data_IF_568419857890
#
_entry.id   IF_568419857890
#
_cell.length_a   1.000
_cell.length_b   1.000
_cell.length_c   1.000
_cell.angle_alpha   90.00
_cell.angle_beta   90.00
_cell.angle_gamma   90.00
#
_symmetry.space_group_name_H-M   'P 1'
#
loop_
_entity.id
_entity.type
_entity.pdbx_description
1 polymer ?
#
# COMPACT_ATOMS: atom_id res chain seq x y z
N UNK A 1 2.43 7.00 8.22
CA UNK A 1 2.57 7.23 6.67
C UNK A 1 2.00 8.93 6.93
N UNK A 2 3.06 9.96 6.14
CA UNK A 2 2.34 11.58 6.55
C UNK A 2 1.90 11.57 5.21
N UNK A 3 0.56 11.22 4.98
CA UNK A 3 -0.10 11.96 3.41
C UNK A 3 -0.53 13.26 3.37
N UNK A 4 0.34 14.64 3.07
CA UNK A 4 -0.01 15.44 2.91
C UNK A 4 -0.71 16.19 1.87
N UNK A 5 -1.95 16.47 2.53
CA UNK A 5 -3.01 16.89 1.12
C UNK A 5 -2.81 18.29 0.91
N UNK A 6 -2.16 17.85 -0.47
CA UNK A 6 -1.95 20.02 -1.17
C UNK A 6 -3.07 20.21 -2.00
N UNK A 7 -3.50 21.53 -1.01
CA UNK A 7 -4.16 22.52 -2.18
C UNK A 7 -2.72 23.46 -2.81
N UNK A 8 -3.10 23.22 -4.08
CA UNK A 8 -1.86 23.58 -5.16
C UNK A 8 -1.82 25.09 -5.26
N UNK A 9 -0.76 26.48 -4.74
CA UNK A 9 -0.33 27.46 -5.36
C UNK A 9 0.45 26.79 -6.16
N UNK A 10 -0.31 27.55 -7.53
CA UNK A 10 0.39 27.74 -8.98
C UNK A 10 1.75 28.34 -9.01
N UNK A 11 3.15 27.39 -9.17
CA UNK A 11 4.00 28.14 -9.88
C UNK A 11 3.96 28.49 -11.09
N UNK A 12 3.48 29.32 -11.64
CA UNK A 12 3.43 30.11 -12.75
C UNK A 12 4.91 30.40 -13.75
N UNK A 13 5.26 30.10 -14.50
CA UNK A 13 6.42 30.68 -14.82
C UNK A 13 7.67 32.19 -14.70
N UNK A 14 6.06 32.94 -13.60
CA UNK A 14 6.93 34.06 -13.48
C UNK A 14 7.96 33.77 -12.37
N UNK A 15 9.27 34.28 -12.39
CA UNK A 15 10.67 34.25 -11.72
C UNK A 15 9.71 35.30 -10.93
N UNK A 16 8.66 36.13 -10.42
CA UNK A 16 8.54 36.90 -9.25
C UNK A 16 7.51 36.13 -8.83
N UNK A 17 6.60 35.14 -9.04
CA UNK A 17 6.17 34.26 -7.86
C UNK A 17 7.11 33.34 -7.34
N UNK A 18 8.08 32.43 -8.14
CA UNK A 18 9.28 31.84 -6.97
C UNK A 18 9.90 33.06 -5.50
N UNK A 19 9.45 34.42 -6.27
CA UNK A 19 10.16 34.71 -5.50
C UNK A 19 9.44 35.23 -4.05
N UNK A 20 7.98 35.65 -4.52
CA UNK A 20 7.19 35.61 -3.67
C UNK A 20 6.70 34.80 -3.01
N UNK A 21 7.03 33.43 -3.13
CA UNK A 21 6.20 32.56 -2.38
C UNK A 21 7.58 32.02 -1.62
N UNK A 22 9.12 32.65 -1.87
CA UNK A 22 10.23 32.23 -0.84
C UNK A 22 9.82 33.51 0.18
N UNK A 23 9.67 34.39 -0.26
CA UNK A 23 9.38 35.70 0.51
C UNK A 23 8.03 35.14 1.68
N UNK A 24 7.47 34.60 1.21
CA UNK A 24 6.17 34.40 1.97
C UNK A 24 6.42 32.88 3.07
N UNK A 25 8.02 32.62 2.84
CA UNK A 25 8.45 31.02 3.22
C UNK A 25 7.46 30.21 3.59
N UNK A 26 6.68 30.08 1.96
CA UNK A 26 5.93 28.41 2.01
C UNK A 26 6.66 27.13 2.77
N UNK A 27 6.29 26.11 2.99
CA UNK A 27 7.01 24.26 3.07
C UNK A 27 7.77 23.83 2.10
N UNK A 28 7.02 24.28 0.79
CA UNK A 28 7.26 23.44 -0.30
C UNK A 28 7.32 24.13 -1.14
N UNK A 29 7.71 24.40 -2.71
CA UNK A 29 7.40 24.61 -4.15
C UNK A 29 6.79 23.31 -4.59
N UNK A 30 5.49 23.18 -5.00
CA UNK A 30 4.58 22.34 -6.47
C UNK A 30 5.36 22.91 -7.74
N UNK A 31 5.53 21.97 -8.15
CA UNK A 31 5.98 21.99 -9.65
C UNK A 31 5.17 21.07 -10.36
N UNK A 32 4.13 22.00 -11.03
CA UNK A 32 3.24 21.52 -12.16
C UNK A 32 3.92 20.66 -13.13
N UNK A 33 2.78 19.66 -13.60
CA UNK A 33 3.77 18.42 -15.02
C UNK A 33 4.11 19.45 -16.28
N UNK A 34 3.72 20.42 -16.55
CA UNK A 34 3.64 21.17 -17.64
C UNK A 34 5.04 21.76 -17.51
N UNK A 35 5.96 22.01 -16.46
CA UNK A 35 7.12 22.75 -15.75
C UNK A 35 8.34 21.39 -15.65
N UNK A 36 7.81 20.34 -15.41
CA UNK A 36 8.43 19.27 -15.10
C UNK A 36 10.03 18.48 -15.87
N UNK A 37 9.60 19.26 -16.93
CA UNK A 37 10.78 19.32 -18.35
C UNK A 37 11.76 20.36 -17.96
N UNK A 38 11.51 21.13 -17.83
CA UNK A 38 12.13 22.66 -17.73
C UNK A 38 12.84 22.45 -16.56
N UNK A 39 14.19 22.02 -17.46
CA UNK A 39 15.33 21.88 -16.38
C UNK A 39 16.06 23.03 -15.83
N UNK A 40 15.95 24.31 -16.28
CA UNK A 40 16.94 25.60 -16.14
C UNK A 40 15.49 26.51 -14.70
N UNK A 41 14.44 26.05 -14.55
CA UNK A 41 13.48 26.62 -14.15
C UNK A 41 13.35 25.55 -12.92
N UNK A 42 13.53 24.21 -12.82
CA UNK A 42 13.84 23.04 -11.55
C UNK A 42 15.23 23.99 -10.60
N UNK A 43 16.40 23.78 -11.40
CA UNK A 43 17.49 24.47 -11.32
C UNK A 43 17.45 25.59 -10.28
N UNK A 44 16.67 26.39 -10.64
CA UNK A 44 16.51 27.93 -9.83
C UNK A 44 15.86 27.78 -8.61
N UNK A 45 14.75 26.58 -8.66
CA UNK A 45 14.00 26.43 -7.43
C UNK A 45 14.55 25.53 -6.55
N UNK A 46 15.53 25.04 -7.05
CA UNK A 46 16.14 23.78 -5.76
C UNK A 46 17.51 24.69 -5.01
N UNK A 47 17.89 25.75 -6.20
CA UNK A 47 18.76 26.68 -5.44
C UNK A 47 18.03 27.24 -3.86
N UNK A 48 17.10 27.65 -4.08
CA UNK A 48 16.37 28.00 -3.01
C UNK A 48 16.30 27.48 -1.61
N UNK A 49 16.77 26.20 -1.73
CA UNK A 49 16.67 25.32 -0.74
C UNK A 49 15.36 24.79 0.04
N UNK A 50 14.09 24.97 -0.54
CA UNK A 50 12.91 24.27 0.46
C UNK A 50 12.56 22.77 -0.61
N UNK A 51 12.05 21.96 0.02
CA UNK A 51 11.35 21.10 -0.15
C UNK A 51 10.65 21.26 -1.90
N UNK A 52 10.71 20.52 -2.68
CA UNK A 52 9.70 19.96 -3.89
C UNK A 52 8.96 19.07 -4.41
N UNK A 53 7.69 19.32 -4.53
CA UNK A 53 6.44 18.26 -4.83
C UNK A 53 6.47 18.22 -6.83
N UNK A 54 7.06 17.33 -7.64
CA UNK A 54 6.82 17.62 -8.48
C UNK A 54 6.18 16.11 -9.39
N UNK A 55 5.14 16.84 -10.05
CA UNK A 55 4.04 15.94 -11.12
C UNK A 55 4.44 15.29 -11.96
N UNK A 56 4.68 14.01 -12.67
CA UNK A 56 4.62 13.36 -13.51
C UNK A 56 3.74 13.41 -14.78
N UNK A 57 2.98 13.70 -14.94
CA UNK A 57 1.88 13.88 -15.96
C UNK A 57 2.43 14.83 -17.13
N UNK A 58 2.22 14.17 -18.37
CA UNK A 58 3.11 14.44 -19.70
C UNK A 58 4.34 14.59 -19.63
N UNK A 59 4.86 13.30 -19.07
CA UNK A 59 6.61 13.08 -18.70
C UNK A 59 6.51 11.75 -19.14
N UNK A 60 7.68 11.18 -20.14
CA UNK A 60 8.41 9.79 -19.92
C UNK A 60 9.17 9.47 -18.96
N UNK A 61 9.40 8.02 -18.74
CA UNK A 61 10.42 7.72 -17.63
C UNK A 61 11.55 8.17 -17.63
N UNK A 62 12.14 8.38 -18.73
CA UNK A 62 13.34 8.60 -19.39
C UNK A 62 13.56 10.36 -18.95
N UNK A 63 12.28 11.07 -19.22
CA UNK A 63 12.40 12.55 -18.37
C UNK A 63 12.38 12.83 -17.37
N UNK A 64 11.78 11.78 -16.29
CA UNK A 64 11.88 11.49 -14.84
C UNK A 64 13.32 11.50 -14.52
N UNK A 65 13.74 10.14 -14.99
CA UNK A 65 15.22 10.06 -14.36
C UNK A 65 15.90 11.24 -14.63
N UNK A 66 15.90 12.03 -15.67
CA UNK A 66 17.03 13.24 -15.79
C UNK A 66 16.81 14.09 -15.15
N UNK A 67 15.11 14.44 -14.52
CA UNK A 67 14.71 15.46 -13.03
C UNK A 67 15.42 14.97 -12.36
N UNK A 68 15.32 13.41 -11.95
CA UNK A 68 15.91 13.05 -10.58
C UNK A 68 17.25 13.05 -10.39
N UNK A 69 18.05 12.66 -11.53
CA UNK A 69 19.84 13.08 -11.43
C UNK A 69 20.19 14.48 -11.51
N UNK A 70 19.15 15.75 -11.84
CA UNK A 70 19.49 16.98 -11.77
C UNK A 70 19.53 17.33 -10.06
N UNK A 71 18.19 17.05 -9.85
CA UNK A 71 17.50 17.63 -8.14
C UNK A 71 18.78 16.27 -7.28
N UNK A 72 18.67 15.61 -7.80
CA UNK A 72 20.39 14.90 -6.80
C UNK A 72 21.70 15.29 -6.69
N UNK A 73 21.95 16.21 -8.11
CA UNK A 73 23.24 16.85 -8.08
C UNK A 73 22.86 18.33 -7.52
N UNK A 74 21.76 18.92 -6.96
CA UNK A 74 21.52 19.96 -6.43
C UNK A 74 21.17 19.96 -5.05
N UNK A 75 21.70 18.62 -4.45
CA UNK A 75 21.39 18.31 -3.21
C UNK A 75 19.98 18.52 -2.58
N UNK A 76 19.04 18.96 -3.40
CA UNK A 76 17.64 19.04 -3.28
C UNK A 76 16.69 17.39 -2.34
N UNK A 77 15.89 18.60 -1.58
CA UNK A 77 14.90 17.62 -1.19
C UNK A 77 13.67 17.27 -2.02
N UNK A 78 12.89 16.73 -2.58
CA UNK A 78 11.63 16.26 -3.37
C UNK A 78 11.36 14.93 -3.21
N UNK A 79 10.11 14.92 -4.67
CA UNK A 79 9.12 14.01 -4.11
C UNK A 79 8.64 14.13 -5.42
N UNK A 80 8.45 12.58 -6.01
CA UNK A 80 7.67 13.01 -7.44
C UNK A 80 5.96 12.25 -7.08
N UNK A 81 4.69 13.13 -8.07
CA UNK A 81 3.76 12.42 -7.95
C UNK A 81 3.51 11.85 -9.28
N UNK A 82 2.45 10.46 -9.31
CA UNK A 82 2.40 10.04 -10.40
C UNK A 82 1.03 10.78 -10.95
N UNK A 83 1.32 11.04 -12.08
CA UNK A 83 -0.10 11.87 -12.23
C UNK A 83 -0.24 11.26 -13.92
N UNK A 84 -1.68 11.69 -14.11
CA UNK A 84 -2.12 11.93 -15.83
C UNK A 84 -2.64 12.99 -15.96
N UNK A 85 -2.08 13.97 -16.87
CA UNK A 85 -2.79 15.29 -17.16
C UNK A 85 -4.41 15.43 -17.88
N UNK A 86 -5.54 15.16 -17.21
CA UNK A 86 -6.34 15.02 -18.05
C UNK A 86 -7.51 15.36 -16.98
N UNK A 87 -8.69 15.98 -17.49
CA UNK A 87 -9.55 16.78 -16.58
C UNK A 87 -10.73 16.56 -17.25
N UNK A 88 -11.63 16.09 -16.84
CA UNK A 88 -11.21 14.58 -15.94
C UNK A 88 -10.57 13.57 -16.42
N UNK A 89 -9.93 12.70 -15.58
CA UNK A 89 -9.16 11.89 -16.00
C UNK A 89 -9.89 10.38 -16.08
N UNK A 90 -10.25 9.82 -16.98
CA UNK A 90 -10.52 8.40 -17.43
C UNK A 90 -10.22 7.45 -16.61
N UNK A 91 -10.33 6.52 -16.13
CA UNK A 91 -10.21 5.59 -14.98
C UNK A 91 -8.88 4.61 -15.61
N UNK A 92 -9.17 4.08 -16.56
CA UNK A 92 -8.21 3.23 -17.55
C UNK A 92 -7.06 3.89 -18.08
N UNK A 93 -7.03 5.02 -17.53
CA UNK A 93 -5.56 6.03 -17.70
C UNK A 93 -4.85 6.46 -16.51
N UNK A 94 -5.13 6.07 -15.21
CA UNK A 94 -4.86 5.91 -14.07
C UNK A 94 -3.89 5.58 -13.68
N UNK A 95 -3.20 4.24 -14.55
CA UNK A 95 -1.91 3.36 -14.46
C UNK A 95 -1.51 3.80 -12.93
N UNK A 96 -2.09 3.21 -11.75
CA UNK A 96 -1.65 3.54 -10.66
C UNK A 96 -0.24 2.66 -10.45
N UNK A 97 -0.15 1.16 -11.08
CA UNK A 97 0.49 0.32 -11.14
C UNK A 97 1.92 1.57 -11.02
N UNK A 98 2.21 2.51 -11.87
CA UNK A 98 3.28 3.10 -12.01
C UNK A 98 4.20 3.81 -10.59
N UNK A 99 2.80 3.69 -9.79
CA UNK A 99 3.41 4.11 -8.63
C UNK A 99 4.57 3.42 -7.86
N UNK A 100 4.45 1.88 -8.29
CA UNK A 100 5.77 0.67 -7.71
C UNK A 100 6.90 0.51 -8.41
N UNK A 101 6.45 1.21 -9.84
CA UNK A 101 7.72 1.35 -10.85
C UNK A 101 8.32 2.92 -10.27
N UNK A 102 7.91 3.63 -10.03
CA UNK A 102 8.68 4.92 -9.31
C UNK A 102 9.63 4.87 -8.10
N UNK A 103 8.33 3.86 -7.39
CA UNK A 103 9.30 3.20 -5.95
C UNK A 103 10.86 2.81 -6.07
N UNK A 104 10.39 1.47 -7.11
CA UNK A 104 11.53 1.32 -8.07
C UNK A 104 12.43 1.54 -8.19
N UNK A 105 12.11 2.54 -9.26
CA UNK A 105 13.18 3.42 -9.60
C UNK A 105 13.85 4.47 -9.30
N UNK A 106 12.72 5.23 -8.18
CA UNK A 106 13.77 6.24 -7.26
C UNK A 106 13.19 6.20 -5.52
N UNK A 107 14.18 4.84 -5.24
CA UNK A 107 14.46 4.23 -3.97
C UNK A 107 14.26 5.13 -2.93
N UNK A 108 15.10 5.96 -3.28
CA UNK A 108 15.39 6.98 -1.72
C UNK A 108 14.50 8.11 -1.54
N UNK A 109 13.64 8.63 -2.58
CA UNK A 109 12.49 9.46 -2.63
C UNK A 109 11.27 9.30 -2.09
N UNK A 110 10.43 10.34 -1.50
CA UNK A 110 9.08 9.93 -1.31
C UNK A 110 8.31 9.68 -2.80
N UNK A 111 7.52 8.59 -2.91
CA UNK A 111 6.78 8.62 -4.38
C UNK A 111 4.95 9.46 -3.81
N UNK A 112 4.52 9.81 -4.46
CA UNK A 112 3.04 10.17 -4.02
C UNK A 112 2.63 10.02 -5.53
N UNK A 113 0.97 10.93 -5.69
CA UNK A 113 0.05 10.71 -6.01
C UNK A 113 -0.63 11.87 -6.62
N UNK A 114 -0.60 12.38 -8.00
CA UNK A 114 -1.71 13.59 -8.09
C UNK A 114 -2.87 12.91 -8.77
N UNK A 115 -4.30 13.57 -8.48
CA UNK A 115 -5.63 12.65 -8.84
C UNK A 115 -6.03 13.91 -10.06
N UNK A 116 -7.04 13.34 -10.86
CA UNK A 116 -7.69 14.27 -11.67
C UNK A 116 -8.88 13.74 -12.07
N UNK A 117 -9.25 12.34 -11.54
CA UNK A 117 -10.34 11.38 -11.36
C UNK A 117 -11.68 12.01 -10.91
N UNK A 118 -12.84 11.43 -11.19
CA UNK A 118 -13.76 11.38 -10.35
C UNK A 118 -13.63 10.58 -9.09
N UNK A 119 -14.35 11.09 -7.87
CA UNK A 119 -14.51 10.51 -6.60
C UNK A 119 -13.32 10.12 -5.90
N UNK A 120 -12.90 8.98 -5.43
CA UNK A 120 -12.19 8.93 -4.45
C UNK A 120 -11.31 7.50 -4.11
N UNK A 121 -11.72 6.45 -4.76
CA UNK A 121 -11.26 5.08 -4.79
C UNK A 121 -9.90 5.00 -5.49
N UNK A 122 -9.57 5.91 -6.68
CA UNK A 122 -8.09 5.62 -6.97
C UNK A 122 -7.10 6.32 -6.28
N UNK A 123 -7.88 7.25 -5.08
CA UNK A 123 -6.85 8.03 -4.68
C UNK A 123 -6.32 7.00 -3.23
N UNK A 124 -7.50 6.20 -3.25
CA UNK A 124 -7.05 5.70 -1.84
C UNK A 124 -6.40 4.39 -2.25
N UNK A 125 -6.70 3.74 -3.29
CA UNK A 125 -5.81 3.00 -4.17
C UNK A 125 -4.32 3.15 -3.98
N UNK A 126 -4.03 4.60 -4.77
CA UNK A 126 -2.77 5.44 -4.63
C UNK A 126 -1.99 4.66 -3.49
N UNK A 127 -3.13 5.27 -1.95
CA UNK A 127 -2.21 5.29 -1.08
C UNK A 127 -1.98 3.55 -0.44
N UNK A 128 -2.87 2.57 -0.94
CA UNK A 128 -2.50 1.26 -0.20
C UNK A 128 -1.06 0.97 -1.66
N UNK A 129 -0.82 1.26 -2.39
CA UNK A 129 0.14 0.94 -3.45
C UNK A 129 1.13 1.80 -2.70
N UNK A 130 0.93 2.48 -1.59
CA UNK A 130 2.39 3.15 -1.08
C UNK A 130 2.74 4.14 -1.37
N UNK A 131 1.65 5.19 -1.75
CA UNK A 131 1.98 6.34 -2.34
C UNK A 131 1.75 7.46 -0.79
N UNK A 132 2.70 8.41 -1.19
CA UNK A 132 3.14 9.38 1.04
C UNK A 132 2.54 10.73 0.60
N UNK A 133 2.51 10.48 -0.70
CA UNK A 133 1.67 12.53 -0.78
C UNK A 133 0.30 12.34 -1.59
N UNK A 134 -0.26 12.84 -1.55
CA UNK A 134 -1.50 12.91 -2.07
C UNK A 134 -2.37 14.26 -2.48
N UNK A 135 -2.34 14.19 -4.05
CA UNK A 135 -2.83 15.30 -4.40
C UNK A 135 -4.01 15.88 -5.00
N UNK A 136 -5.33 16.27 -4.50
CA UNK A 136 -6.15 16.51 -5.65
C UNK A 136 -6.90 17.83 -5.65
N UNK A 137 -7.78 18.08 -6.72
CA UNK A 137 -8.34 19.56 -6.75
C UNK A 137 -9.64 19.23 -5.89
N UNK A 138 -10.09 20.56 -4.99
CA UNK A 138 -10.97 20.95 -4.39
C UNK A 138 -12.22 22.13 -4.87
N UNK A 139 -13.09 21.72 -4.88
CA UNK A 139 -13.99 22.73 -5.35
C UNK A 139 -15.45 22.51 -4.52
N UNK A 140 -16.11 23.68 -4.78
CA UNK A 140 -17.06 24.06 -3.76
C UNK A 140 -18.58 23.14 -4.50
N UNK A 141 -18.55 23.61 -5.52
CA UNK A 141 -19.20 22.93 -6.69
C UNK A 141 -19.15 22.46 -8.44
N UNK A 142 -19.30 21.24 -8.75
CA UNK A 142 -18.21 20.77 -9.51
C UNK A 142 -19.20 21.14 -11.15
N UNK A 143 -20.38 21.69 -10.74
CA UNK A 143 -21.25 22.06 -11.59
C UNK A 143 -20.50 23.42 -12.31
N UNK A 144 -19.38 23.98 -11.69
CA UNK A 144 -18.69 25.03 -12.14
C UNK A 144 -18.67 25.27 -13.47
N UNK A 145 -18.36 26.39 -14.18
CA UNK A 145 -17.78 26.36 -15.46
C UNK A 145 -15.84 26.09 -15.25
N UNK A 146 -15.69 25.03 -15.71
CA UNK A 146 -14.17 24.60 -15.71
C UNK A 146 -13.86 22.81 -16.08
N UNK A 147 -12.91 22.29 -16.62
CA UNK A 147 -12.88 21.05 -16.40
C UNK A 147 -12.59 20.56 -15.07
N UNK A 148 -11.99 21.85 -14.11
CA UNK A 148 -11.26 21.34 -13.12
C UNK A 148 -12.16 21.47 -12.08
N UNK A 149 -13.01 22.17 -11.94
CA UNK A 149 -14.41 22.01 -11.17
C UNK A 149 -14.82 20.53 -11.70
N UNK A 150 -15.35 19.93 -12.46
CA UNK A 150 -15.65 18.69 -12.86
C UNK A 150 -15.00 17.70 -12.62
N UNK A 151 -13.34 17.89 -12.36
CA UNK A 151 -12.58 16.78 -11.70
C UNK A 151 -12.12 16.88 -10.70
N UNK A 152 -12.58 18.20 -9.53
CA UNK A 152 -12.47 18.04 -8.44
C UNK A 152 -13.45 17.28 -7.31
N UNK A 153 -12.48 17.57 -6.00
CA UNK A 153 -13.49 16.93 -4.98
C UNK A 153 -14.50 17.74 -4.30
N UNK A 154 -15.74 17.98 -3.65
CA UNK A 154 -16.57 18.57 -3.14
C UNK A 154 -15.98 18.80 -1.49
N UNK A 155 -16.00 19.53 0.06
CA UNK A 155 -15.77 19.48 0.87
C UNK A 155 -16.10 18.38 1.63
N UNK A 156 -17.18 17.36 1.17
CA UNK A 156 -17.64 15.74 1.96
C UNK A 156 -16.93 15.16 1.10
N UNK A 157 -16.97 14.87 -0.24
CA UNK A 157 -15.87 14.16 -0.86
C UNK A 157 -14.25 13.82 -0.18
N UNK A 158 -13.67 15.43 0.12
CA UNK A 158 -12.29 15.79 0.88
C UNK A 158 -12.14 14.89 1.82
N UNK A 159 -13.71 15.26 2.95
CA UNK A 159 -13.66 14.54 4.29
C UNK A 159 -13.84 12.92 4.06
N UNK A 160 -14.39 12.34 3.26
CA UNK A 160 -14.50 10.97 3.07
C UNK A 160 -13.16 10.49 2.40
N UNK A 161 -12.31 11.38 1.35
CA UNK A 161 -11.45 10.79 1.17
C UNK A 161 -10.34 10.48 2.45
N UNK A 162 -10.10 11.49 3.26
CA UNK A 162 -9.23 11.72 4.48
C UNK A 162 -9.61 10.58 5.40
N UNK A 163 -11.13 10.60 5.53
CA UNK A 163 -11.53 9.03 6.35
C UNK A 163 -10.91 7.91 5.69
N UNK A 164 -11.32 7.73 4.40
CA UNK A 164 -10.79 6.47 3.63
C UNK A 164 -9.43 6.31 3.54
N UNK A 165 -8.55 7.54 3.44
CA UNK A 165 -7.04 6.82 3.81
C UNK A 165 -6.78 6.74 5.36
N UNK A 166 -7.22 7.12 6.47
CA UNK A 166 -6.80 6.72 7.58
C UNK A 166 -7.55 5.37 7.95
N UNK A 167 -8.55 4.81 7.46
CA UNK A 167 -9.61 3.48 7.57
C UNK A 167 -7.89 2.24 6.77
N UNK A 168 -7.53 2.86 5.77
CA UNK A 168 -6.71 2.24 4.68
C UNK A 168 -4.98 1.89 5.08
N UNK A 169 -4.66 2.75 6.27
CA UNK A 169 -3.40 3.14 6.69
C UNK A 169 -3.28 1.77 7.37
N UNK A 170 -4.41 1.95 8.75
CA UNK A 170 -5.06 1.26 9.45
C UNK A 170 -4.88 -0.40 9.09
N UNK A 171 -5.54 -0.71 8.17
CA UNK A 171 -5.39 -1.91 7.64
C UNK A 171 -4.80 -2.20 6.99
N UNK A 172 -3.76 -1.50 6.68
CA UNK A 172 -2.49 -1.99 5.66
C UNK A 172 -1.77 -3.13 6.84
N UNK A 173 -1.89 -2.65 7.76
CA UNK A 173 -1.14 -3.40 9.20
C UNK A 173 0.49 -4.04 8.74
N UNK A 174 0.59 -5.56 9.70
CA UNK A 174 2.09 -5.48 9.03
C UNK A 174 2.15 -6.76 7.57
N UNK A 175 2.85 -6.79 7.05
CA UNK A 175 3.55 -7.52 5.80
C UNK A 175 3.66 -9.23 6.44
N UNK A 176 3.58 -9.34 7.94
CA UNK A 176 4.03 -10.61 8.35
C UNK A 176 2.80 -11.88 8.53
N UNK A 177 2.05 -12.59 8.11
CA UNK A 177 1.42 -13.64 8.30
C UNK A 177 1.81 -14.21 9.59
N UNK A 178 0.53 -14.33 10.54
CA UNK A 178 0.72 -15.09 11.41
C UNK A 178 -0.59 -15.14 12.34
N UNK A 179 -0.94 -16.04 13.23
CA UNK A 179 -2.03 -16.36 13.89
C UNK A 179 -2.38 -14.93 14.59
N UNK A 180 -3.03 -14.42 14.43
CA UNK A 180 -3.53 -13.21 15.27
C UNK A 180 -4.22 -13.31 16.88
N UNK A 181 -3.87 -12.78 17.50
CA UNK A 181 -4.84 -12.90 18.96
C UNK A 181 -6.27 -12.71 19.08
N UNK A 182 -7.13 -12.16 17.52
CA UNK A 182 -8.43 -12.23 17.48
C UNK A 182 -9.00 -13.57 17.28
N UNK A 183 -7.84 -14.69 16.46
CA UNK A 183 -8.09 -15.46 15.51
C UNK A 183 -8.30 -16.96 16.99
N UNK A 184 -7.53 -15.72 18.20
CA UNK A 184 -7.30 -17.75 18.98
C UNK A 184 -8.62 -18.12 19.27
N UNK A 185 -9.92 -17.65 19.67
CA UNK A 185 -11.16 -18.42 20.16
C UNK A 185 -11.94 -18.99 18.64
N UNK A 186 -11.63 -18.36 17.76
CA UNK A 186 -11.61 -19.15 16.35
C UNK A 186 -11.04 -20.13 16.09
N UNK A 187 -9.65 -20.56 16.23
CA UNK A 187 -8.87 -21.33 16.31
C UNK A 187 -8.86 -22.48 17.35
N UNK A 188 -9.47 -22.09 18.50
CA UNK A 188 -9.39 -23.50 19.46
C UNK A 188 -11.20 -23.82 19.34
N UNK A 189 -11.95 -23.40 18.58
CA UNK A 189 -13.02 -24.10 18.36
C UNK A 189 -13.33 -24.80 17.19
N UNK A 190 -12.50 -24.42 16.28
CA UNK A 190 -12.25 -24.88 14.38
C UNK A 190 -11.16 -25.76 13.95
N UNK A 191 -10.13 -25.19 15.12
CA UNK A 191 -8.51 -26.07 14.49
C UNK A 191 -8.90 -27.38 14.45
N UNK A 192 -8.02 -27.67 14.01
CA UNK A 192 -8.08 -29.29 13.52
C UNK A 192 -6.68 -29.97 13.95
N UNK A 193 -6.83 -31.19 14.20
CA UNK A 193 -5.88 -32.08 14.97
C UNK A 193 -6.13 -33.77 13.78
N UNK A 194 -4.80 -33.88 13.81
CA UNK A 194 -4.99 -35.64 13.74
C UNK A 194 -5.27 -36.16 14.44
N UNK A 195 -6.33 -37.25 14.22
CA UNK A 195 -7.13 -38.17 14.97
C UNK A 195 -6.94 -39.45 14.28
N UNK A 196 -7.37 -40.34 15.19
CA UNK A 196 -7.33 -42.21 14.14
C UNK A 196 -8.60 -42.36 13.55
N UNK A 197 -8.44 -42.88 12.14
CA UNK A 197 -9.54 -42.96 11.60
C UNK A 197 -10.32 -44.59 11.68
N UNK A 198 -9.39 -45.39 13.13
CA UNK A 198 -9.71 -46.59 12.78
C UNK A 198 -9.22 -47.11 14.09
N UNK A 199 -9.48 -48.03 15.30
CA UNK A 199 -8.76 -48.02 16.19
C UNK A 199 -7.50 -49.00 15.92
N UNK A 200 -6.47 -48.30 16.93
CA UNK A 200 -5.07 -48.81 16.61
C UNK A 200 -4.30 -49.41 18.20
N UNK A 201 -3.23 -50.38 18.10
CA UNK A 201 -3.29 -51.13 18.74
C UNK A 201 -1.36 -50.03 19.17
N UNK A 202 -1.07 -50.25 20.16
CA UNK A 202 -0.02 -50.21 20.95
C UNK A 202 1.57 -51.16 20.04
N UNK A 203 2.57 -50.51 19.26
CA UNK A 203 3.19 -51.03 18.17
C UNK A 203 3.16 -50.68 16.99
N UNK A 204 1.42 -50.44 16.94
CA UNK A 204 0.85 -50.51 15.26
C UNK A 204 2.20 -49.24 14.55
N UNK A 205 2.66 -49.28 13.22
CA UNK A 205 2.86 -48.22 12.72
C UNK A 205 2.01 -47.68 12.08
N UNK A 206 2.07 -46.27 12.07
CA UNK A 206 0.96 -45.46 11.65
C UNK A 206 0.95 -45.31 9.82
N UNK A 207 0.15 -45.65 9.17
CA UNK A 207 0.01 -45.41 7.81
C UNK A 207 -0.80 -44.15 7.84
N UNK A 208 -0.60 -43.17 6.73
CA UNK A 208 -1.71 -42.45 6.55
C UNK A 208 -3.26 -42.79 6.28
N UNK A 209 -3.44 -43.69 6.16
CA UNK A 209 -4.99 -44.25 5.52
C UNK A 209 -5.40 -44.76 7.07
N UNK A 210 -4.63 -44.50 8.02
CA UNK A 210 -5.07 -44.58 9.30
C UNK A 210 -5.13 -43.48 10.34
N UNK A 211 -5.26 -42.57 9.49
CA UNK A 211 -4.48 -40.90 10.21
C UNK A 211 -6.12 -40.35 9.66
N UNK A 212 -6.89 -39.01 9.88
CA UNK A 212 -7.62 -37.94 9.91
C UNK A 212 -7.69 -36.95 10.37
N UNK A 213 -8.20 -35.63 9.78
CA UNK A 213 -8.40 -34.58 10.24
C UNK A 213 -9.60 -33.95 10.93
N UNK A 214 -9.71 -33.66 12.10
CA UNK A 214 -10.96 -33.36 12.53
C UNK A 214 -11.33 -32.32 13.80
N UNK A 215 -11.97 -31.44 13.76
CA UNK A 215 -12.13 -30.60 15.26
C UNK A 215 -11.82 -32.16 16.10
N UNK A 216 -10.92 -32.15 17.19
CA UNK A 216 -11.21 -32.90 18.12
C UNK A 216 -10.84 -31.73 19.55
N UNK A 217 -11.05 -32.78 21.02
CA UNK A 217 -11.13 -32.34 22.34
C UNK A 217 -10.33 -33.46 22.93
N UNK A 218 -8.89 -33.56 23.80
CA UNK A 218 -8.02 -32.02 23.57
C UNK A 218 -7.72 -31.93 21.97
N UNK A 219 -7.38 -30.60 21.90
CA UNK A 219 -5.82 -30.58 20.62
C UNK A 219 -5.24 -31.69 20.95
N UNK A 220 -5.30 -32.01 19.64
CA UNK A 220 -3.65 -33.08 19.42
C UNK A 220 -2.88 -32.03 18.13
N UNK A 221 -2.07 -33.08 17.57
CA UNK A 221 -1.07 -32.93 16.85
C UNK A 221 -1.69 -32.16 15.64
N UNK A 222 -0.82 -30.79 14.83
CA UNK A 222 -1.96 -30.34 13.70
C UNK A 222 -1.35 -30.93 12.30
N UNK A 223 -2.65 -30.43 11.80
CA UNK A 223 -3.01 -31.35 10.44
C UNK A 223 -1.24 -31.22 9.71
N UNK A 224 -0.59 -30.38 9.42
CA UNK A 224 0.58 -29.97 8.77
C UNK A 224 1.42 -30.76 8.90
N UNK A 225 1.48 -31.66 10.43
CA UNK A 225 2.56 -32.68 10.51
C UNK A 225 2.23 -33.97 10.78
N UNK A 226 0.85 -34.52 9.97
CA UNK A 226 0.28 -35.34 9.63
C UNK A 226 1.11 -36.54 8.88
N UNK A 227 1.80 -36.54 7.85
CA UNK A 227 2.65 -36.83 7.31
C UNK A 227 4.30 -37.73 8.20
N UNK A 228 4.38 -36.77 8.69
CA UNK A 228 5.96 -36.78 9.81
C UNK A 228 5.29 -37.85 10.68
N UNK A 229 3.98 -38.55 10.55
CA UNK A 229 3.63 -39.71 11.91
C UNK A 229 3.81 -40.75 11.00
N UNK A 230 3.76 -40.79 9.56
CA UNK A 230 3.84 -41.79 8.43
C UNK A 230 5.13 -42.71 9.22
N UNK A 231 5.00 -43.65 9.04
CA UNK A 231 6.08 -44.63 9.56
C UNK A 231 6.33 -44.53 11.09
N UNK A 232 5.71 -43.85 12.07
CA UNK A 232 6.02 -44.10 13.48
C UNK A 232 4.99 -44.64 14.13
N UNK A 233 5.92 -45.22 15.28
CA UNK A 233 4.92 -46.54 16.10
C UNK A 233 4.07 -45.86 16.99
N UNK A 234 2.91 -46.22 17.25
CA UNK A 234 1.87 -45.92 18.30
C UNK A 234 2.18 -46.34 19.81
N UNK A 235 2.81 -45.71 20.34
CA UNK A 235 2.99 -46.48 22.25
C UNK A 235 2.10 -47.07 22.94
N UNK A 236 0.92 -46.41 22.31
CA UNK A 236 -0.73 -46.66 23.35
C UNK A 236 -1.50 -47.20 22.31
N UNK A 237 -2.35 -47.48 23.09
CA UNK A 237 -3.72 -48.19 22.46
C UNK A 237 -4.26 -46.85 22.16
N UNK A 238 -4.66 -46.86 20.92
CA UNK A 238 -5.98 -45.68 20.94
C UNK A 238 -7.35 -45.92 19.90
N UNK A 239 -8.33 -45.49 20.44
CA UNK A 239 -9.81 -45.64 19.76
C UNK A 239 -10.19 -45.14 18.31
N UNK A 240 -11.21 -45.39 17.50
CA UNK A 240 -11.70 -44.39 16.81
C UNK A 240 -11.80 -43.21 17.37
N UNK A 241 -11.53 -42.34 16.46
CA UNK A 241 -11.67 -40.47 16.33
C UNK A 241 -10.94 -40.30 17.81
N UNK A 242 -10.22 -40.77 18.31
CA UNK A 242 -9.33 -40.31 19.04
C UNK A 242 -8.26 -39.71 18.99
N UNK A 243 -7.43 -38.26 19.51
CA UNK A 243 -6.85 -37.28 19.08
C UNK A 243 -5.27 -37.95 19.22
N UNK A 244 -4.47 -37.91 18.24
CA UNK A 244 -3.28 -38.36 18.07
C UNK A 244 -2.29 -36.85 18.59
N UNK A 245 -1.78 -37.10 19.99
CA UNK A 245 -1.78 -36.02 20.79
C UNK A 245 0.03 -35.80 20.92
N UNK A 246 1.13 -34.75 20.96
CA UNK A 246 2.18 -34.77 21.04
C UNK A 246 3.04 -35.58 22.35
N UNK A 247 1.50 -36.04 23.21
CA UNK A 247 2.43 -36.40 24.64
C UNK A 247 2.27 -38.35 23.97
N UNK A 248 1.59 -38.30 23.06
CA UNK A 248 1.92 -39.93 22.42
C UNK A 248 2.67 -40.22 21.70
N UNK A 249 3.07 -39.50 20.78
CA UNK A 249 3.61 -39.46 19.46
C UNK A 249 4.45 -38.41 19.41
N UNK A 250 5.71 -37.98 19.54
CA UNK A 250 6.73 -36.65 19.63
C UNK A 250 6.57 -36.65 17.83
N UNK A 251 6.61 -35.31 17.57
CA UNK A 251 7.36 -35.19 16.17
C UNK A 251 8.77 -35.48 16.14
#
# INVERSE_FOLDING_TARGET
MIIIIIISLFLSFFQMAVEFLHEINVPFFKVASADTNNIPYLEKLAKKGRPMVISSGMQSMETMRCVYQMMKKQNAEFTFLQCTSAYPLPLEHANLRIINEFQKEFPDIPIGYSGHEGGISVSVAAVALGAKVLERHVTLDKTWKGSDHAASLEPAELEDLIREIRTVELAMGSPVKQMLPCESSCHSKLGKSVVAKKALKKGTILTLEMLGVKVAEPPGIPPENIFKLVGKTIPVDVEEDDTITDNMIKL
#
